data_IF_686724439830
#
_entry.id   IF_686724439830
#
_cell.length_a   1.000
_cell.length_b   1.000
_cell.length_c   1.000
_cell.angle_alpha   90.00
_cell.angle_beta   90.00
_cell.angle_gamma   90.00
#
_symmetry.space_group_name_H-M   'P 1'
#
loop_
_entity.id
_entity.type
_entity.pdbx_description
1 polymer ?
#
# COMPACT_ATOMS: atom_id res chain seq x y z
N UNK A 1 -7.03 12.71 7.71
CA UNK A 1 -5.75 12.18 8.25
C UNK A 1 -5.09 12.49 6.94
N UNK A 2 -3.62 13.12 6.84
CA UNK A 2 -2.78 13.54 5.60
C UNK A 2 -2.71 12.36 4.90
N UNK A 3 -2.47 10.98 5.71
CA UNK A 3 -2.01 10.03 5.21
C UNK A 3 -2.59 8.68 4.05
N UNK A 4 -4.29 9.49 4.62
CA UNK A 4 -5.40 8.52 3.44
C UNK A 4 -5.16 9.20 2.66
N UNK A 5 -5.06 10.67 2.45
CA UNK A 5 -5.06 11.67 1.10
C UNK A 5 -3.89 11.08 0.22
N UNK A 6 -2.86 10.66 0.53
CA UNK A 6 -1.94 10.30 -0.14
C UNK A 6 -1.47 9.30 -0.78
N UNK A 7 -2.01 8.34 0.38
CA UNK A 7 -2.13 6.85 -0.09
C UNK A 7 -2.84 7.11 -1.27
N UNK A 8 -4.16 7.17 -0.97
CA UNK A 8 -5.46 7.52 -2.66
C UNK A 8 -5.13 7.83 -3.56
N UNK A 9 -4.21 8.73 -3.24
CA UNK A 9 -3.23 9.60 -4.27
C UNK A 9 -2.03 9.07 -5.21
N UNK A 10 -1.29 8.36 -4.45
CA UNK A 10 0.06 7.81 -4.87
C UNK A 10 0.25 6.40 -4.43
N UNK A 11 -0.63 5.86 -3.90
CA UNK A 11 -0.57 4.22 -4.45
C UNK A 11 -1.77 3.25 -4.32
N UNK A 12 -3.39 3.80 -3.91
CA UNK A 12 -4.10 3.54 -4.15
C UNK A 12 -4.47 3.00 -6.21
N UNK A 13 -4.09 4.14 -6.97
CA UNK A 13 -3.66 3.57 -8.29
C UNK A 13 -3.64 2.34 -8.62
N UNK A 14 -2.06 1.40 -7.67
CA UNK A 14 -1.84 0.22 -7.99
C UNK A 14 -2.10 -0.68 -7.02
N UNK A 15 -2.41 -0.02 -5.52
CA UNK A 15 -2.31 -1.18 -4.55
C UNK A 15 -4.06 -1.04 -3.65
N UNK A 16 -5.14 -0.07 -4.22
CA UNK A 16 -6.26 -0.10 -3.86
C UNK A 16 -7.30 -1.27 -4.20
N UNK A 17 -8.22 -1.51 -4.13
CA UNK A 17 -9.47 -2.01 -3.98
C UNK A 17 -9.99 -2.59 -5.43
N UNK A 18 -9.93 -1.56 -6.26
CA UNK A 18 -10.96 -1.14 -7.60
C UNK A 18 -10.06 -2.63 -8.38
N UNK A 19 -10.97 -3.16 -9.70
CA UNK A 19 -10.28 -3.53 -10.77
C UNK A 19 -9.35 -2.69 -11.75
N UNK A 20 -8.67 -3.03 -12.44
CA UNK A 20 -7.48 -2.42 -13.60
C UNK A 20 -8.32 -2.28 -14.58
N UNK A 21 -7.90 -0.81 -15.26
CA UNK A 21 -8.49 -0.50 -16.48
C UNK A 21 -8.43 -1.36 -17.56
N UNK A 22 -7.52 -2.59 -17.74
CA UNK A 22 -7.34 -3.66 -18.59
C UNK A 22 -8.47 -5.02 -18.11
N UNK A 23 -9.28 -4.43 -17.02
CA UNK A 23 -10.26 -5.33 -16.72
C UNK A 23 -10.10 -6.27 -16.37
N UNK A 24 -8.69 -6.49 -15.49
CA UNK A 24 -8.17 -7.29 -14.41
C UNK A 24 -8.82 -6.90 -13.04
N UNK A 25 -8.96 -8.28 -12.42
CA UNK A 25 -9.90 -8.27 -11.05
C UNK A 25 -9.18 -7.55 -10.26
N UNK A 26 -7.71 -7.10 -10.16
CA UNK A 26 -7.34 -6.62 -8.84
C UNK A 26 -5.71 -5.71 -9.78
N UNK A 27 -5.96 -4.16 -9.21
CA UNK A 27 -5.11 -3.54 -9.62
C UNK A 27 -3.27 -4.29 -9.41
N UNK A 28 -2.18 -4.04 -10.76
CA UNK A 28 -1.24 -4.03 -10.72
C UNK A 28 -0.15 -4.92 -9.53
N UNK A 29 -0.15 -3.66 -8.85
CA UNK A 29 0.37 -3.93 -7.58
C UNK A 29 -0.44 -4.63 -6.72
N UNK A 30 -1.68 -4.68 -5.99
CA UNK A 30 -2.20 -5.79 -5.20
C UNK A 30 -2.29 -6.90 -6.26
N UNK A 31 -2.46 -7.08 -6.98
CA UNK A 31 -1.94 -8.73 -7.71
C UNK A 31 -1.16 -9.06 -7.64
N UNK A 32 0.47 -8.26 -7.90
CA UNK A 32 1.78 -8.50 -7.32
C UNK A 32 2.01 -9.70 -6.07
N UNK A 33 1.54 -8.78 -5.24
CA UNK A 33 1.67 -8.91 -3.89
C UNK A 33 0.93 -10.06 -3.43
N UNK A 34 -0.47 -10.13 -3.79
CA UNK A 34 -0.95 -11.53 -3.52
C UNK A 34 -0.26 -12.81 -4.35
N UNK A 35 0.21 -12.77 -5.78
CA UNK A 35 0.95 -13.66 -6.04
C UNK A 35 1.89 -13.89 -5.48
N UNK A 36 3.27 -13.16 -5.05
CA UNK A 36 4.28 -12.78 -3.99
C UNK A 36 3.99 -13.82 -3.04
N UNK A 37 3.19 -13.76 -1.72
CA UNK A 37 2.86 -13.74 -0.77
C UNK A 37 1.83 -15.51 -0.99
N UNK A 38 1.18 -15.84 -2.16
CA UNK A 38 0.90 -16.75 -2.41
C UNK A 38 -0.63 -17.24 -1.22
N UNK A 39 -1.07 -16.00 -0.68
CA UNK A 39 -2.05 -15.92 -0.09
C UNK A 39 -1.76 -15.83 1.28
N UNK A 40 -0.59 -16.14 2.03
CA UNK A 40 -0.16 -16.12 3.56
C UNK A 40 0.42 -14.24 4.09
N UNK A 41 -0.17 -13.67 2.76
CA UNK A 41 -0.18 -12.00 3.58
C UNK A 41 -1.16 -11.54 2.35
N UNK A 42 -1.65 -10.73 2.79
CA UNK A 42 -2.38 -9.81 2.26
C UNK A 42 -1.94 -9.25 1.12
N UNK A 43 -2.75 -8.85 0.00
CA UNK A 43 -2.09 -8.11 -1.57
C UNK A 43 -2.35 -6.75 -1.21
N UNK A 44 -3.56 -6.18 -0.58
CA UNK A 44 -4.28 -4.83 -0.12
C UNK A 44 -3.66 -4.19 1.20
N UNK A 45 -2.86 -2.72 0.76
CA UNK A 45 -2.11 -2.42 1.63
C UNK A 45 -2.55 -1.98 2.77
N UNK A 46 -3.94 -1.84 2.80
CA UNK A 46 -5.11 -1.50 4.32
C UNK A 46 -5.10 -2.45 5.10
N UNK A 47 -4.66 -3.76 4.60
CA UNK A 47 -4.69 -5.39 5.45
C UNK A 47 -3.80 -5.74 5.84
N UNK A 48 -2.63 -4.68 5.77
CA UNK A 48 -1.34 -5.15 6.08
C UNK A 48 -0.44 -4.05 7.44
N UNK A 49 -0.45 -5.65 8.85
CA UNK A 49 0.18 -4.59 9.59
C UNK A 49 1.82 -3.98 9.72
N UNK A 50 2.51 -4.69 8.90
CA UNK A 50 3.58 -4.93 8.43
C UNK A 50 4.61 -3.42 8.05
N UNK A 51 3.96 -2.97 7.52
CA UNK A 51 4.10 -1.70 7.14
C UNK A 51 4.52 -0.38 7.79
N UNK A 52 5.83 -0.48 7.95
CA UNK A 52 6.55 0.57 8.99
C UNK A 52 7.16 1.73 7.61
N UNK A 53 6.82 2.51 8.17
CA UNK A 53 7.86 3.85 7.98
C UNK A 53 9.37 3.31 6.89
N UNK A 54 10.13 2.81 7.66
CA UNK A 54 11.18 2.31 6.92
C UNK A 54 10.64 1.08 6.11
N UNK A 55 10.00 0.00 6.42
CA UNK A 55 9.23 -0.96 4.98
C UNK A 55 9.04 -0.20 3.77
N UNK A 56 8.18 1.43 4.00
CA UNK A 56 7.75 2.11 3.00
C UNK A 56 9.03 2.26 2.14
N UNK A 57 9.69 3.73 2.92
CA UNK A 57 10.46 4.07 2.53
C UNK A 57 11.87 3.06 1.49
N UNK A 58 12.01 1.98 1.73
CA UNK A 58 13.09 0.98 0.94
C UNK A 58 12.50 0.66 -0.33
N UNK A 59 10.61 0.14 -0.38
CA UNK A 59 10.43 0.27 -1.90
C UNK A 59 10.01 1.37 -2.61
N UNK A 60 9.61 2.55 -2.04
CA UNK A 60 9.24 3.93 -2.64
C UNK A 60 10.49 4.09 -2.87
N UNK A 61 11.60 4.56 -2.26
CA UNK A 61 12.87 5.10 -2.88
C UNK A 61 13.55 4.16 -4.14
N UNK A 62 13.43 3.00 -4.16
CA UNK A 62 13.78 2.12 -4.82
C UNK A 62 12.81 1.67 -6.11
N UNK A 63 12.06 1.43 -5.66
CA UNK A 63 11.05 0.86 -6.93
C UNK A 63 11.39 -0.57 -6.45
N UNK A 64 10.34 -1.68 -6.98
CA UNK A 64 10.36 -2.98 -6.98
C UNK A 64 9.84 -3.06 -8.51
N UNK A 65 9.88 -4.41 -9.31
CA UNK A 65 9.69 -4.84 -10.38
C UNK A 65 8.50 -3.06 -11.36
N UNK A 66 8.09 -3.54 -11.52
CA UNK A 66 6.30 -2.71 -12.20
C UNK A 66 6.32 -1.24 -11.11
N UNK A 67 6.81 -1.82 -10.10
CA UNK A 67 6.53 -0.35 -8.93
C UNK A 67 7.28 0.46 -9.14
N UNK A 68 7.08 1.84 -9.78
CA UNK A 68 7.99 3.29 -9.99
C UNK A 68 9.15 3.50 -8.79
N UNK A 69 10.06 4.08 -8.78
CA UNK A 69 10.91 5.02 -7.96
C UNK A 69 10.11 6.41 -7.68
N UNK A 70 10.20 6.79 -6.31
CA UNK A 70 9.23 8.24 -6.18
C UNK A 70 10.84 8.80 -5.61
N UNK A 71 10.73 10.03 -5.70
CA UNK A 71 12.05 11.22 -5.26
C UNK A 71 11.21 11.73 -4.30
N UNK A 72 11.97 12.11 -3.22
CA UNK A 72 11.96 13.22 -2.33
C UNK A 72 10.80 14.04 -2.35
N UNK A 73 11.30 15.03 -3.71
CA UNK A 73 10.59 15.69 -3.80
C UNK A 73 8.99 15.49 -4.38
N UNK A 74 8.55 13.97 -4.46
CA UNK A 74 7.20 13.67 -4.89
C UNK A 74 6.58 12.96 -3.88
N UNK A 75 7.23 12.76 -3.24
CA UNK A 75 6.87 11.43 -1.67
C UNK A 75 8.01 12.42 -1.19
N UNK A 76 8.02 12.95 0.72
CA UNK A 76 8.63 13.65 1.38
C UNK A 76 8.96 12.08 2.47
N UNK A 77 9.78 12.03 3.41
CA UNK A 77 9.72 10.97 4.62
C UNK A 77 8.65 11.37 5.57
N UNK A 78 8.42 12.61 5.73
CA UNK A 78 6.78 13.06 6.30
C UNK A 78 5.76 12.04 5.89
N UNK A 79 5.74 12.65 4.47
CA UNK A 79 4.71 11.70 3.96
C UNK A 79 4.31 10.52 3.65
N UNK A 80 5.80 9.51 4.23
CA UNK A 80 5.61 8.39 4.20
C UNK A 80 5.54 8.13 5.61
N UNK A 81 6.02 9.01 6.16
CA UNK A 81 5.47 8.74 7.85
C UNK A 81 3.82 8.07 8.16
N UNK A 82 3.70 10.02 7.48
CA UNK A 82 1.72 9.45 7.34
C UNK A 82 1.10 8.31 6.71
N UNK A 83 1.75 7.96 5.79
CA UNK A 83 0.86 6.77 4.78
C UNK A 83 1.12 5.34 5.84
N UNK A 84 2.69 5.26 6.82
CA UNK A 84 2.47 4.23 7.46
C UNK A 84 1.57 4.22 8.25
N UNK A 85 1.59 5.25 9.36
CA UNK A 85 0.30 5.66 10.30
C UNK A 85 -1.01 4.97 10.37
N UNK A 86 -1.42 5.89 8.25
CA UNK A 86 -2.52 5.56 8.33
C UNK A 86 -2.64 3.66 8.14
N UNK A 87 -1.75 3.21 7.12
CA UNK A 87 -1.73 2.06 6.70
C UNK A 87 -2.08 1.17 8.05
N UNK A 88 -1.45 1.40 9.30
CA UNK A 88 -0.95 0.65 11.09
C UNK A 88 -2.44 1.17 11.22
N UNK A 89 -3.29 2.12 10.99
CA UNK A 89 -4.42 2.62 11.76
C UNK A 89 -5.80 1.55 11.36
N UNK A 90 -5.91 1.66 9.83
CA UNK A 90 -6.34 1.08 9.40
C UNK A 90 -6.41 -0.76 8.95
N UNK A 91 -5.17 -0.99 9.60
CA UNK A 91 -5.09 -2.71 9.00
C UNK A 91 -5.49 -3.17 10.38
N UNK A 92 -5.41 -2.08 11.35
CA UNK A 92 -5.68 -2.68 12.77
C UNK A 92 -7.66 -2.92 13.32
N UNK A 93 -8.32 -1.42 12.45
CA UNK A 93 -9.27 -1.64 12.11
C UNK A 93 -9.96 -2.41 11.28
N UNK A 94 -9.43 -3.04 10.66
CA UNK A 94 -10.04 -4.42 9.89
C UNK A 94 -9.93 -5.69 10.11
N UNK A 95 -8.78 -5.89 10.94
CA UNK A 95 -8.34 -7.09 12.13
C UNK A 95 -10.04 -6.93 12.94
N UNK A 96 -9.96 -5.96 13.53
CA UNK A 96 -11.18 -5.99 14.05
C UNK A 96 -12.56 -6.50 14.20
N UNK A 97 -12.74 -5.80 12.13
CA UNK A 97 -13.85 -6.24 11.82
C UNK A 97 -13.93 -7.48 11.71
N UNK A 98 -13.10 -8.42 11.42
CA UNK A 98 -12.75 -9.17 10.80
C UNK A 98 -12.96 -10.71 11.98
N UNK A 99 -13.12 -10.13 13.21
CA UNK A 99 -13.35 -10.84 14.76
C UNK A 99 -14.20 -11.11 15.15
N UNK A 100 -15.73 -10.69 14.45
CA UNK A 100 -17.22 -11.29 14.49
C UNK A 100 -17.39 -12.26 13.42
#
# INVERSE_FOLDING_TARGET
MPGRVIFARQCAPCHGTAPGDDGSPMLPGTAALTAKYEGRLPGLLELRSDLSAPVLNLFVRRGSGAMPMFRKAELSDADLAAIADYLAATARENASLAGH
#
